data_IF_241028415613
#
_entry.id   IF_241028415613
#
_cell.length_a   1.000
_cell.length_b   1.000
_cell.length_c   1.000
_cell.angle_alpha   90.00
_cell.angle_beta   90.00
_cell.angle_gamma   90.00
#
_symmetry.space_group_name_H-M   'P 1'
#
loop_
_entity.id
_entity.type
_entity.pdbx_description
1 polymer ?
#
# COMPACT_ATOMS: atom_id res chain seq x y z
N UNK A 1 -18.49 8.64 1.39
CA UNK A 1 -18.28 7.65 0.94
C UNK A 1 -17.10 6.47 2.17
N UNK A 2 -17.76 5.27 2.48
CA UNK A 2 -16.99 4.56 3.64
C UNK A 2 -15.55 4.01 2.84
N UNK A 3 -14.97 4.04 3.72
CA UNK A 3 -13.34 3.42 3.29
C UNK A 3 -13.30 2.09 2.26
N UNK A 4 -14.07 1.01 2.35
CA UNK A 4 -13.80 -0.08 1.48
C UNK A 4 -14.61 0.13 0.27
N UNK A 5 -15.94 0.92 0.61
CA UNK A 5 -16.10 1.35 -1.24
C UNK A 5 -15.09 2.20 -1.77
N UNK A 6 -14.48 3.61 -0.99
CA UNK A 6 -13.67 4.04 -1.47
C UNK A 6 -12.12 3.26 -2.05
N UNK A 7 -11.81 2.49 -1.05
CA UNK A 7 -10.71 1.06 -1.69
C UNK A 7 -10.86 0.06 -2.80
N UNK A 8 -12.26 -0.37 -2.92
CA UNK A 8 -12.92 -0.56 -3.78
C UNK A 8 -12.78 -0.22 -5.28
N UNK A 9 -13.08 0.92 -5.50
CA UNK A 9 -13.08 1.99 -6.54
C UNK A 9 -11.64 2.33 -6.57
N UNK A 10 -10.61 2.64 -5.89
CA UNK A 10 -9.26 2.75 -6.21
C UNK A 10 -8.96 1.70 -6.90
N UNK A 11 -8.75 0.53 -6.29
CA UNK A 11 -8.28 -0.81 -6.71
C UNK A 11 -8.99 -1.11 -8.34
N UNK A 12 -10.52 -1.00 -8.42
CA UNK A 12 -10.98 -0.80 -9.64
C UNK A 12 -10.40 0.16 -11.04
N UNK A 13 -9.96 1.20 -10.60
CA UNK A 13 -9.14 2.06 -11.61
C UNK A 13 -8.13 1.64 -11.86
N UNK A 14 -7.28 1.03 -10.79
CA UNK A 14 -5.70 0.34 -11.28
C UNK A 14 -5.47 -0.69 -12.15
N UNK A 15 -6.76 -1.63 -12.05
CA UNK A 15 -6.70 -2.89 -12.12
C UNK A 15 -7.30 -2.66 -13.76
N UNK A 16 -8.32 -1.39 -14.33
CA UNK A 16 -8.57 -0.81 -15.49
C UNK A 16 -7.56 -0.28 -16.07
N UNK A 17 -6.76 0.03 -15.66
CA UNK A 17 -5.26 0.90 -16.05
C UNK A 17 -4.06 -0.13 -16.40
N UNK A 18 -4.48 -1.37 -15.86
CA UNK A 18 -3.43 -2.37 -16.23
C UNK A 18 -2.08 -2.49 -14.92
N UNK A 19 -2.42 -2.37 -13.58
CA UNK A 19 -1.36 -1.79 -12.74
C UNK A 19 -1.48 -3.77 -12.12
N UNK A 20 -0.68 -4.07 -11.75
CA UNK A 20 -0.46 -5.31 -10.78
C UNK A 20 -1.00 -5.23 -9.71
N UNK A 21 -1.93 -6.65 -9.74
CA UNK A 21 -1.96 -6.16 -8.16
C UNK A 21 -0.88 -5.94 -6.88
N UNK A 22 0.37 -6.64 -6.95
CA UNK A 22 1.50 -6.52 -6.54
C UNK A 22 1.88 -5.02 -6.19
N UNK A 23 1.90 -3.88 -7.25
CA UNK A 23 1.89 -2.74 -7.05
C UNK A 23 0.92 -1.92 -6.33
N UNK A 24 -0.14 -2.25 -6.42
CA UNK A 24 -1.32 -1.17 -5.76
C UNK A 24 -1.62 -1.77 -4.71
N UNK A 25 -1.46 -3.28 -4.30
CA UNK A 25 -1.98 -3.36 -2.54
C UNK A 25 -0.46 -4.87 -2.53
N UNK A 26 0.51 -4.20 -1.96
CA UNK A 26 1.75 -4.99 -2.35
C UNK A 26 1.69 -5.21 -0.38
N UNK A 27 2.29 -6.88 -0.31
CA UNK A 27 1.98 -7.36 1.52
C UNK A 27 1.92 -6.65 2.38
N UNK A 28 2.87 -5.57 2.44
CA UNK A 28 3.50 -4.52 3.51
C UNK A 28 1.74 -4.00 3.89
N UNK A 29 1.28 -3.16 2.66
CA UNK A 29 -0.28 -2.00 2.77
C UNK A 29 -1.03 -3.27 3.20
N UNK A 30 -1.49 -4.90 2.69
CA UNK A 30 -2.03 -5.76 3.27
C UNK A 30 -2.04 -5.52 4.75
N UNK A 31 -0.61 -5.71 5.31
CA UNK A 31 -0.63 -5.97 6.87
C UNK A 31 -1.00 -5.19 7.23
N UNK A 32 -0.87 -4.04 7.11
CA UNK A 32 -1.29 -2.63 7.66
C UNK A 32 -2.56 -2.57 7.52
N UNK A 33 -3.77 -3.10 6.42
CA UNK A 33 -5.09 -2.87 6.86
C UNK A 33 -5.72 -4.13 7.81
N UNK A 34 -4.92 -4.80 7.60
CA UNK A 34 -5.08 -6.11 8.55
C UNK A 34 -4.98 -5.75 10.29
N UNK A 35 -4.37 -4.57 10.84
CA UNK A 35 -3.89 -4.35 11.58
C UNK A 35 -5.19 -3.26 12.21
N UNK A 36 -6.23 -3.13 10.91
CA UNK A 36 -7.07 -2.03 11.13
C UNK A 36 -6.95 -0.95 10.68
N UNK A 37 -5.94 -0.32 9.82
CA UNK A 37 -5.42 0.67 9.55
C UNK A 37 -5.79 0.88 8.14
N UNK A 38 -6.61 2.05 8.20
CA UNK A 38 -7.06 2.74 6.87
C UNK A 38 -5.95 3.24 6.03
N UNK A 39 -5.60 2.42 4.76
CA UNK A 39 -4.49 2.60 4.26
C UNK A 39 -5.17 2.84 2.88
N UNK A 40 -4.82 3.64 1.49
CA UNK A 40 -5.19 3.60 0.47
C UNK A 40 -3.90 2.90 -0.71
N UNK A 41 -4.13 2.73 -1.68
CA UNK A 41 -2.95 1.89 -2.43
C UNK A 41 -1.87 3.07 -2.50
N UNK A 42 -0.81 2.40 -2.76
CA UNK A 42 0.59 3.42 -3.02
C UNK A 42 0.56 4.37 -3.62
N UNK A 43 -0.32 4.09 -5.15
CA UNK A 43 -0.32 5.47 -6.16
C UNK A 43 -1.29 6.57 -5.39
N UNK A 44 -2.01 6.54 -4.29
CA UNK A 44 -2.93 8.17 -4.06
C UNK A 44 -2.15 8.12 -2.69
N UNK A 45 -0.96 8.05 -2.03
CA UNK A 45 0.03 8.41 -1.30
C UNK A 45 0.69 9.02 -1.91
N UNK A 46 1.21 10.59 -0.86
CA UNK A 46 2.40 11.47 -1.23
C UNK A 46 3.48 10.71 -1.68
N UNK A 47 4.75 10.91 -1.92
CA UNK A 47 5.86 10.89 -2.67
C UNK A 47 6.36 10.44 -1.10
N UNK A 48 6.54 11.38 -0.15
CA UNK A 48 7.11 11.25 1.44
C UNK A 48 6.58 9.96 1.89
N UNK A 49 5.18 10.48 2.03
CA UNK A 49 4.34 8.71 2.62
C UNK A 49 5.17 7.13 1.85
N UNK A 50 5.27 7.09 0.81
CA UNK A 50 5.80 6.11 -0.21
C UNK A 50 6.97 5.58 0.11
N UNK A 51 7.90 7.02 0.46
CA UNK A 51 9.31 6.29 0.77
C UNK A 51 9.37 6.42 2.27
N UNK A 52 8.53 6.94 3.08
CA UNK A 52 8.46 6.46 4.97
C UNK A 52 7.84 4.94 4.95
N UNK A 53 6.81 4.79 4.30
CA UNK A 53 6.44 3.35 4.21
C UNK A 53 7.25 1.98 3.91
N UNK A 54 8.02 2.92 2.82
CA UNK A 54 9.28 1.50 2.33
C UNK A 54 10.32 1.64 3.00
N UNK A 55 10.53 2.80 3.76
CA UNK A 55 11.90 2.88 4.75
C UNK A 55 11.59 1.86 6.06
N UNK A 56 10.69 1.80 6.63
CA UNK A 56 9.93 1.11 7.56
C UNK A 56 9.93 -0.48 7.76
N UNK A 57 9.71 -0.96 6.32
CA UNK A 57 9.57 -2.19 5.89
C UNK A 57 10.77 -2.44 5.57
N UNK A 58 12.09 -2.28 4.83
CA UNK A 58 13.33 -2.45 4.10
C UNK A 58 14.48 -2.20 5.03
N UNK A 59 14.09 -0.91 5.89
CA UNK A 59 15.37 -0.76 7.11
C UNK A 59 15.57 -1.83 7.73
N UNK A 60 14.67 -2.33 8.82
CA UNK A 60 14.81 -3.67 9.75
C UNK A 60 15.36 -4.82 8.87
N UNK A 61 14.39 -5.11 7.73
CA UNK A 61 14.71 -6.23 6.70
C UNK A 61 16.23 -5.86 6.77
N UNK A 62 16.89 -5.51 6.12
CA UNK A 62 18.45 -4.87 5.79
C UNK A 62 18.97 -5.21 7.36
N UNK A 63 19.09 -4.72 8.14
CA UNK A 63 19.87 -4.95 9.89
C UNK A 63 19.14 -6.15 10.52
N UNK A 64 18.26 -7.19 9.90
CA UNK A 64 18.18 -8.29 10.30
C UNK A 64 18.99 -9.57 9.29
N UNK A 65 19.04 -9.42 7.87
CA UNK A 65 19.77 -10.06 6.98
C UNK A 65 21.29 -9.81 7.08
N UNK A 66 22.02 -9.00 7.76
CA UNK A 66 23.59 -8.77 7.86
C UNK A 66 23.76 -9.84 9.00
#
# INVERSE_FOLDING_TARGET
>A
MDYEAKLRLAHKELIDKGVWASNYNPPTVMLLRKLGMCFPPPYYLSYFANVMLSAIFYVPAWGIFK
#
